data_IF_919412436390
#
_entry.id   IF_919412436390
#
_cell.length_a   1.000
_cell.length_b   1.000
_cell.length_c   1.000
_cell.angle_alpha   90.00
_cell.angle_beta   90.00
_cell.angle_gamma   90.00
#
_symmetry.space_group_name_H-M   'P 1'
#
loop_
_entity.id
_entity.type
_entity.pdbx_description
1 polymer ?
#
# COMPACT_ATOMS: atom_id res chain seq x y z
N UNK A 1 9.95 -50.48 -45.92
CA UNK A 1 9.59 -49.55 -47.11
C UNK A 1 8.59 -48.80 -46.69
N UNK A 2 8.61 -47.56 -45.87
CA UNK A 2 6.95 -46.69 -45.24
C UNK A 2 6.98 -45.30 -46.86
N UNK A 3 6.25 -45.65 -47.36
CA UNK A 3 5.85 -44.48 -48.28
C UNK A 3 5.66 -43.63 -46.82
N UNK A 4 6.02 -41.86 -47.00
CA UNK A 4 5.43 -40.72 -46.77
C UNK A 4 4.61 -40.44 -47.67
N UNK A 5 3.47 -39.93 -47.43
CA UNK A 5 2.30 -39.15 -48.73
C UNK A 5 2.66 -38.05 -48.34
N UNK A 6 3.07 -37.43 -49.86
CA UNK A 6 3.64 -35.91 -50.26
C UNK A 6 1.89 -35.64 -49.97
N UNK A 7 1.54 -34.79 -48.74
CA UNK A 7 -0.13 -33.58 -48.44
C UNK A 7 1.08 -32.73 -47.24
N UNK A 8 0.88 -31.61 -47.50
CA UNK A 8 1.05 -30.35 -46.84
C UNK A 8 0.23 -30.33 -45.87
N UNK A 9 0.27 -30.22 -44.59
CA UNK A 9 -1.28 -30.47 -43.20
C UNK A 9 -2.03 -29.29 -43.76
N UNK A 10 -2.94 -29.65 -44.17
CA UNK A 10 -4.86 -29.16 -44.24
C UNK A 10 -5.04 -28.18 -42.64
N UNK A 11 -6.14 -27.27 -42.78
CA UNK A 11 -6.48 -26.48 -41.65
C UNK A 11 -6.86 -27.17 -40.44
N UNK A 12 -7.37 -28.68 -41.10
CA UNK A 12 -8.02 -29.60 -40.09
C UNK A 12 -7.42 -29.90 -39.32
N UNK A 13 -5.84 -29.91 -39.53
CA UNK A 13 -4.98 -30.99 -38.68
C UNK A 13 -4.58 -30.05 -37.72
N UNK A 14 -4.63 -28.91 -37.49
CA UNK A 14 -3.92 -27.95 -36.74
C UNK A 14 -5.13 -27.43 -35.79
N UNK A 15 -6.37 -28.02 -36.20
CA UNK A 15 -7.66 -28.01 -35.04
C UNK A 15 -7.29 -29.22 -34.38
N UNK A 16 -7.50 -30.70 -34.64
CA UNK A 16 -7.16 -31.53 -33.94
C UNK A 16 -5.76 -31.82 -32.74
N UNK A 17 -4.80 -31.44 -33.35
CA UNK A 17 -3.55 -31.05 -32.74
C UNK A 17 -3.42 -29.97 -31.96
N UNK A 18 -3.72 -29.61 -30.87
CA UNK A 18 -3.40 -28.45 -30.17
C UNK A 18 -2.00 -28.16 -30.39
N UNK A 19 -1.03 -27.02 -30.84
CA UNK A 19 0.14 -26.61 -30.77
C UNK A 19 0.35 -26.24 -29.31
N UNK A 20 1.50 -26.35 -28.80
CA UNK A 20 1.82 -25.68 -28.16
C UNK A 20 2.61 -24.30 -28.72
N UNK A 21 2.14 -23.10 -28.26
CA UNK A 21 2.74 -21.64 -28.78
C UNK A 21 3.75 -21.51 -27.54
N UNK A 22 4.96 -21.88 -27.49
CA UNK A 22 6.09 -21.99 -26.55
C UNK A 22 6.75 -20.78 -27.10
N UNK A 23 6.53 -19.34 -27.29
CA UNK A 23 7.52 -18.53 -28.00
C UNK A 23 8.99 -18.28 -26.92
N UNK A 24 9.46 -19.01 -28.03
CA UNK A 24 10.92 -19.00 -28.65
C UNK A 24 12.05 -17.97 -29.35
N UNK A 25 10.82 -16.97 -29.13
CA UNK A 25 11.95 -15.53 -29.80
C UNK A 25 11.43 -14.28 -29.08
N UNK A 26 12.79 -13.99 -28.20
CA UNK A 26 12.64 -12.55 -27.47
C UNK A 26 11.61 -11.77 -27.75
N UNK A 27 10.29 -12.44 -27.49
CA UNK A 27 9.36 -11.24 -26.81
C UNK A 27 9.88 -10.15 -26.01
N UNK A 28 9.61 -8.82 -26.41
CA UNK A 28 9.97 -7.75 -25.29
C UNK A 28 8.70 -7.68 -24.54
N UNK A 29 9.45 -7.95 -23.38
CA UNK A 29 8.10 -8.52 -22.30
C UNK A 29 8.10 -7.05 -21.25
N UNK A 30 6.88 -6.56 -21.41
CA UNK A 30 6.48 -5.29 -20.81
C UNK A 30 5.91 -5.82 -19.59
N UNK A 31 6.56 -5.64 -18.21
CA UNK A 31 6.17 -5.83 -17.03
C UNK A 31 5.51 -4.68 -16.49
N UNK A 32 4.42 -4.94 -15.53
CA UNK A 32 3.80 -4.22 -14.93
C UNK A 32 3.51 -3.90 -13.44
N UNK A 33 3.95 -2.83 -12.54
CA UNK A 33 3.96 -2.89 -10.92
C UNK A 33 2.86 -1.37 -10.92
N UNK A 34 2.25 -2.13 -9.53
CA UNK A 34 1.15 -1.36 -9.20
C UNK A 34 1.21 -1.16 -7.61
N UNK A 35 0.65 0.35 -7.65
CA UNK A 35 0.92 0.68 -5.73
C UNK A 35 0.37 1.42 -5.94
N UNK A 36 -0.62 1.40 -4.77
CA UNK A 36 -1.81 2.03 -4.32
C UNK A 36 -1.01 3.09 -3.42
N UNK A 37 -1.31 4.25 -3.08
CA UNK A 37 -0.31 5.58 -2.13
C UNK A 37 -1.52 6.60 -2.19
N UNK A 38 -1.26 7.51 -0.98
CA UNK A 38 -1.88 8.41 -0.73
C UNK A 38 -1.70 9.47 -1.81
N UNK A 39 -2.98 10.91 -1.63
CA UNK A 39 -3.13 11.77 -2.69
C UNK A 39 -1.87 12.49 -2.61
N UNK A 40 -1.08 12.27 -1.42
CA UNK A 40 -0.18 13.82 -0.79
C UNK A 40 1.12 13.02 -1.39
N UNK A 41 1.24 12.08 -2.25
CA UNK A 41 2.54 11.68 -2.49
C UNK A 41 3.21 12.74 -3.38
N UNK A 42 4.01 13.08 -3.06
CA UNK A 42 4.52 13.62 -4.36
C UNK A 42 5.28 12.85 -5.54
N UNK A 43 5.01 12.71 -6.59
CA UNK A 43 5.11 12.12 -8.02
C UNK A 43 5.95 12.54 -8.75
N UNK A 44 6.80 13.73 -8.79
CA UNK A 44 7.80 14.09 -9.59
C UNK A 44 9.20 13.32 -8.51
N UNK A 45 9.09 13.48 -7.38
CA UNK A 45 10.93 12.50 -6.77
C UNK A 45 10.76 10.88 -7.02
N UNK A 46 9.25 10.55 -7.02
CA UNK A 46 9.08 9.16 -7.14
C UNK A 46 9.11 8.59 -8.18
N UNK A 47 8.60 9.42 -9.38
CA UNK A 47 9.75 9.36 -11.11
C UNK A 47 10.82 9.19 -11.05
N UNK A 48 11.60 10.11 -10.32
CA UNK A 48 12.84 9.83 -10.29
C UNK A 48 13.76 9.30 -9.83
N UNK A 49 13.21 8.51 -8.34
CA UNK A 49 13.49 7.63 -7.89
C UNK A 49 13.32 5.95 -8.42
N UNK A 50 12.19 5.79 -9.16
CA UNK A 50 11.40 5.06 -10.32
C UNK A 50 12.71 4.94 -11.50
N UNK A 51 12.62 5.71 -12.21
CA UNK A 51 13.82 5.69 -13.17
C UNK A 51 15.51 5.43 -12.53
N UNK A 52 15.91 6.01 -11.40
CA UNK A 52 17.27 5.69 -10.80
C UNK A 52 17.28 4.07 -10.55
N UNK A 53 16.12 4.05 -10.04
CA UNK A 53 16.13 2.30 -9.23
C UNK A 53 15.99 1.18 -10.95
N UNK A 54 15.23 1.75 -12.12
CA UNK A 54 15.35 0.90 -13.55
C UNK A 54 16.76 1.10 -13.99
N UNK A 55 17.17 2.71 -13.92
CA UNK A 55 18.91 2.62 -14.30
C UNK A 55 20.08 1.89 -13.75
N UNK A 56 19.51 1.70 -12.55
CA UNK A 56 20.47 0.86 -11.55
C UNK A 56 20.68 -0.88 -11.75
N UNK A 57 19.39 -1.25 -12.62
CA UNK A 57 18.91 -2.65 -12.41
C UNK A 57 19.86 -3.01 -13.58
N UNK A 58 20.63 -4.11 -14.04
CA UNK A 58 20.82 -5.04 -14.87
C UNK A 58 19.97 -6.15 -15.83
N UNK A 59 19.09 -6.09 -15.15
CA UNK A 59 17.50 -6.45 -15.85
C UNK A 59 16.84 -6.12 -16.95
N UNK A 60 17.03 -4.35 -16.63
CA UNK A 60 16.75 -3.59 -17.39
C UNK A 60 17.13 -3.29 -18.73
N UNK A 61 16.15 -3.76 -19.79
CA UNK A 61 16.56 -3.34 -21.57
C UNK A 61 16.87 -2.03 -21.91
N UNK A 62 16.47 -1.02 -21.11
CA UNK A 62 16.44 0.44 -21.32
C UNK A 62 15.36 0.85 -22.53
N UNK A 63 14.38 0.28 -22.73
CA UNK A 63 13.58 0.71 -23.50
C UNK A 63 11.92 0.81 -22.96
N UNK A 64 11.63 0.61 -21.93
CA UNK A 64 9.97 1.18 -20.93
C UNK A 64 11.07 1.50 -19.50
N UNK A 65 10.42 2.80 -19.36
CA UNK A 65 10.24 3.06 -17.96
C UNK A 65 9.08 4.33 -17.35
N UNK A 66 8.13 4.01 -17.33
CA UNK A 66 6.68 5.09 -17.33
C UNK A 66 6.10 4.39 -16.33
N UNK A 67 5.97 5.41 -15.20
CA UNK A 67 5.11 6.10 -14.10
C UNK A 67 4.21 7.00 -14.21
N UNK A 68 2.94 6.22 -14.39
CA UNK A 68 1.58 6.83 -14.38
C UNK A 68 0.68 6.89 -13.18
N UNK A 69 -0.27 7.55 -12.65
CA UNK A 69 -1.40 7.40 -12.22
C UNK A 69 -2.47 6.81 -13.56
N UNK A 70 -3.32 5.80 -12.98
CA UNK A 70 -4.32 5.31 -13.64
C UNK A 70 -5.30 4.87 -12.91
N UNK A 71 -5.41 5.58 -11.88
CA UNK A 71 -6.83 5.07 -11.19
C UNK A 71 -6.62 5.62 -9.71
N UNK A 72 -8.11 6.35 -9.30
CA UNK A 72 -8.41 6.50 -7.33
C UNK A 72 -9.28 6.18 -7.11
N UNK A 73 -9.46 6.22 -6.00
CA UNK A 73 -9.90 5.68 -5.07
C UNK A 73 -10.56 6.74 -3.80
N UNK A 74 -11.29 6.72 -3.14
CA UNK A 74 -11.99 7.44 -2.31
C UNK A 74 -10.37 7.53 -1.25
N UNK A 75 -9.61 7.32 -1.08
CA UNK A 75 -8.60 7.12 0.29
C UNK A 75 -7.00 7.10 -0.68
N UNK A 76 -7.18 6.95 -1.99
CA UNK A 76 -5.73 6.17 -2.53
C UNK A 76 -5.72 6.72 -3.78
N UNK A 77 -4.76 7.19 -4.44
CA UNK A 77 -4.31 7.14 -6.09
C UNK A 77 -3.40 5.40 -6.41
N UNK A 78 -3.75 4.83 -7.32
CA UNK A 78 -3.36 3.87 -8.16
C UNK A 78 -1.84 4.09 -9.16
N UNK A 79 -1.03 4.17 -8.79
CA UNK A 79 0.49 4.21 -9.36
C UNK A 79 0.21 2.80 -10.73
N UNK A 80 0.63 2.70 -11.65
CA UNK A 80 1.00 1.79 -13.08
C UNK A 80 2.65 2.45 -13.41
N UNK A 81 3.07 1.46 -12.73
CA UNK A 81 4.41 1.35 -13.28
C UNK A 81 4.89 0.64 -14.64
N UNK A 82 5.56 0.50 -15.81
CA UNK A 82 5.96 -0.15 -17.20
C UNK A 82 7.38 -0.62 -17.30
N UNK A 83 7.58 -1.61 -17.38
CA UNK A 83 9.41 -1.77 -17.43
C UNK A 83 9.49 -2.79 -18.38
N UNK A 84 10.36 -2.80 -19.23
CA UNK A 84 10.59 -3.90 -20.54
C UNK A 84 12.06 -4.47 -20.01
N UNK A 85 12.41 -5.67 -20.02
CA UNK A 85 13.17 -6.92 -20.04
C UNK A 85 13.42 -7.29 -21.27
N UNK A 86 14.29 -8.41 -21.49
CA UNK A 86 14.74 -9.19 -22.58
C UNK A 86 14.05 -10.65 -22.32
N UNK A 87 13.39 -11.36 -21.05
CA UNK A 87 12.79 -12.70 -20.76
C UNK A 87 12.44 -12.16 -19.14
N UNK A 88 11.38 -13.34 -19.36
CA UNK A 88 9.90 -13.41 -18.57
C UNK A 88 10.82 -13.21 -16.66
N UNK A 89 12.34 -14.07 -16.61
CA UNK A 89 12.63 -14.07 -15.49
C UNK A 89 12.97 -12.74 -14.88
N UNK A 90 14.05 -12.01 -15.68
CA UNK A 90 13.90 -10.68 -15.49
C UNK A 90 13.60 -10.06 -15.51
N UNK A 91 12.35 -9.83 -16.31
CA UNK A 91 11.20 -8.79 -15.96
C UNK A 91 10.54 -8.80 -14.37
N UNK A 92 10.67 -10.68 -14.21
CA UNK A 92 9.85 -10.84 -12.78
C UNK A 92 11.01 -10.03 -11.64
N UNK A 93 12.02 -10.24 -11.79
CA UNK A 93 13.01 -9.92 -10.94
C UNK A 93 12.86 -8.26 -11.09
N UNK A 94 13.08 -7.61 -11.88
CA UNK A 94 12.94 -6.09 -12.09
C UNK A 94 11.60 -5.47 -11.72
N UNK A 95 10.84 -5.82 -11.65
CA UNK A 95 9.50 -5.73 -10.87
C UNK A 95 9.40 -5.94 -9.20
N UNK A 96 10.07 -6.91 -9.07
CA UNK A 96 10.23 -6.92 -7.53
C UNK A 96 11.03 -6.21 -7.08
N UNK A 97 12.54 -5.50 -7.52
CA UNK A 97 13.05 -4.68 -7.20
C UNK A 97 12.82 -3.27 -7.48
N UNK A 98 12.42 -3.26 -8.35
CA UNK A 98 11.52 -1.93 -8.48
C UNK A 98 10.29 -1.25 -7.62
N UNK A 99 9.74 -2.43 -7.22
CA UNK A 99 8.57 -2.63 -6.00
C UNK A 99 8.72 -2.36 -4.68
N UNK A 100 9.82 -3.18 -4.24
CA UNK A 100 10.79 -2.88 -3.33
C UNK A 100 11.24 -1.35 -2.65
N UNK A 101 11.99 -1.07 -3.97
CA UNK A 101 13.05 -0.27 -3.80
C UNK A 101 12.13 1.11 -3.85
N UNK A 102 10.87 1.51 -4.31
CA UNK A 102 9.63 2.58 -4.49
C UNK A 102 8.90 2.50 -2.71
N UNK A 103 8.58 1.09 -1.97
CA UNK A 103 8.25 0.85 -1.00
C UNK A 103 9.61 1.62 0.04
N UNK A 104 10.53 1.38 -0.03
CA UNK A 104 11.63 1.69 0.75
C UNK A 104 11.88 3.12 0.67
N UNK A 105 11.74 3.53 -0.57
CA UNK A 105 12.12 5.22 -0.64
C UNK A 105 10.95 6.40 -0.46
N UNK A 106 9.40 5.27 -0.31
CA UNK A 106 8.44 6.53 0.41
C UNK A 106 8.39 5.94 1.92
N UNK A 107 8.81 4.87 2.34
CA UNK A 107 8.86 4.72 3.95
C UNK A 107 9.92 6.40 4.36
N UNK A 108 11.17 6.16 3.92
CA UNK A 108 12.43 6.65 4.04
C UNK A 108 11.84 8.36 4.17
N UNK A 109 11.06 8.82 3.02
CA UNK A 109 10.49 10.25 2.93
C UNK A 109 9.59 10.65 2.61
N UNK A 110 9.02 9.87 2.41
CA UNK A 110 6.89 10.58 2.54
C UNK A 110 6.73 9.09 3.69
N UNK A 111 6.69 9.26 4.57
CA UNK A 111 5.85 8.22 5.73
C UNK A 111 4.82 8.65 6.16
N UNK A 112 4.00 9.93 5.43
CA UNK A 112 2.62 9.79 5.47
C UNK A 112 1.72 9.44 4.04
N UNK A 113 2.80 9.08 3.26
CA UNK A 113 2.34 8.61 1.43
C UNK A 113 1.69 7.21 1.43
N UNK A 114 2.24 6.53 2.72
CA UNK A 114 1.50 4.77 2.74
C UNK A 114 -0.01 4.81 3.15
N UNK A 115 -0.82 4.30 2.77
CA UNK A 115 -2.53 4.25 3.37
C UNK A 115 -2.49 3.93 4.50
N UNK A 116 -3.24 5.23 5.26
CA UNK A 116 -3.25 4.84 6.53
C UNK A 116 -4.96 5.06 6.40
N UNK A 117 -5.30 3.95 7.41
CA UNK A 117 -6.82 4.41 7.56
C UNK A 117 -7.52 5.24 8.28
N UNK A 118 -8.09 6.19 7.62
CA UNK A 118 -8.31 8.19 8.22
C UNK A 118 -10.04 7.52 8.76
N UNK A 119 -9.88 6.95 10.39
CA UNK A 119 -11.49 7.31 11.28
C UNK A 119 -11.39 8.59 11.58
N UNK A 120 -12.28 9.21 11.31
CA UNK A 120 -12.82 10.06 11.71
C UNK A 120 -13.74 9.57 13.08
N UNK A 121 -13.14 9.46 14.57
CA UNK A 121 -13.70 9.26 15.78
C UNK A 121 -14.69 10.34 16.07
N UNK A 122 -15.95 10.45 15.17
CA UNK A 122 -16.80 11.36 15.86
C UNK A 122 -17.04 11.10 17.41
N UNK A 123 -16.28 12.01 18.26
CA UNK A 123 -16.59 11.92 19.58
C UNK A 123 -18.00 12.47 19.50
N UNK A 124 -18.78 11.54 18.81
CA UNK A 124 -20.39 12.25 19.21
C UNK A 124 -20.54 12.64 20.42
N UNK A 125 -21.06 13.84 20.10
CA UNK A 125 -21.34 14.53 21.31
C UNK A 125 -22.05 14.45 22.97
N UNK A 126 -20.91 14.07 23.43
CA UNK A 126 -21.27 13.52 24.80
C UNK A 126 -22.25 14.84 25.29
N UNK A 127 -23.32 14.68 25.52
CA UNK A 127 -23.95 15.52 25.89
C UNK A 127 -24.22 15.41 27.69
N UNK A 128 -23.33 15.95 28.23
CA UNK A 128 -22.88 15.95 29.29
C UNK A 128 -23.99 16.20 30.46
N UNK A 129 -24.60 15.07 30.96
CA UNK A 129 -25.76 14.89 31.70
C UNK A 129 -25.16 15.59 32.63
N UNK A 130 -26.18 16.55 33.57
CA UNK A 130 -25.77 17.23 34.07
C UNK A 130 -25.53 16.71 35.51
N UNK A 131 -24.11 16.49 36.04
CA UNK A 131 -24.02 15.93 37.43
C UNK A 131 -24.75 15.94 38.35
N UNK A 132 -25.63 14.82 39.36
CA UNK A 132 -26.25 15.18 40.56
C UNK A 132 -25.65 15.66 41.17
N UNK A 133 -26.17 16.86 41.95
CA UNK A 133 -25.61 17.77 43.24
C UNK A 133 -25.11 16.85 44.07
N UNK A 134 -23.55 16.90 44.25
CA UNK A 134 -22.82 16.54 45.73
C UNK A 134 -23.93 16.63 47.08
N UNK A 135 -23.93 15.23 47.66
CA UNK A 135 -24.78 15.33 48.99
C UNK A 135 -23.94 16.42 49.69
N UNK A 136 -24.82 17.05 50.52
CA UNK A 136 -24.18 18.55 51.52
C UNK A 136 -23.39 17.64 52.36
N UNK A 137 -22.07 18.80 52.93
CA UNK A 137 -21.31 18.31 53.76
C UNK A 137 -22.23 17.60 55.33
N UNK A 138 -22.40 16.88 55.76
CA UNK A 138 -22.82 16.63 57.30
C UNK A 138 -21.81 16.92 58.52
N UNK A 139 -22.20 17.55 58.97
CA UNK A 139 -21.60 18.26 60.35
C UNK A 139 -21.24 17.33 60.83
N UNK A 140 -20.56 16.70 61.71
CA UNK A 140 -19.97 16.00 62.69
C UNK A 140 -19.92 16.86 63.45
N UNK A 141 -20.84 16.26 65.35
CA UNK A 141 -20.97 17.00 66.70
C UNK A 141 -19.80 17.28 66.33
N UNK A 142 -19.48 19.03 67.02
CA UNK A 142 -18.31 19.13 67.75
C UNK A 142 -18.04 18.90 69.27
N UNK A 143 -17.10 17.97 69.58
CA UNK A 143 -17.15 17.85 70.80
C UNK A 143 -16.40 19.10 71.46
N UNK A 144 -17.17 19.66 71.82
CA UNK A 144 -16.44 21.00 73.50
C UNK A 144 -17.40 21.85 73.59
N UNK A 145 -17.93 21.70 74.96
CA UNK A 145 -17.77 22.56 75.74
C UNK A 145 -18.53 21.87 77.09
N UNK A 146 -17.75 21.89 78.14
CA UNK A 146 -18.37 21.78 79.74
C UNK A 146 -17.61 21.14 80.96
N UNK A 147 -16.76 21.80 81.45
CA UNK A 147 -16.57 21.77 83.34
C UNK A 147 -15.03 21.05 83.58
N UNK A 148 -14.09 21.57 84.48
CA UNK A 148 -15.47 21.63 86.02
C UNK A 148 -15.11 23.47 86.24
N UNK A 149 -16.17 23.88 86.85
CA UNK A 149 -16.13 24.79 88.43
C UNK A 149 -15.28 24.06 89.39
N UNK A 150 -14.22 25.17 89.76
CA UNK A 150 -13.65 24.55 91.16
C UNK A 150 -14.02 26.18 91.92
N UNK A 151 -14.85 25.35 92.66
CA UNK A 151 -15.14 26.72 93.85
C UNK A 151 -14.07 26.57 95.42
N UNK A 152 -14.04 28.06 95.69
CA UNK A 152 -13.14 28.24 96.76
C UNK A 152 -12.83 27.66 98.09
N UNK A 153 -11.69 27.16 98.80
CA UNK A 153 -11.46 27.61 99.83
C UNK A 153 -9.83 27.52 100.35
#
# INVERSE_FOLDING_TARGET
MRKFPESRPNLNWFIEHPFQNWTRRSSQLIGTVFLMLDFRTPLAPLREEFKRLCEASEQWDRRVCVLQVTDATEQTMQLRMLVSSTDSGRNFDLRCQVREGLIAFVQAHYPHALPRWRGELDRGHESAAPMPPAPAPQRAPSAEDGGPERRAS
#
